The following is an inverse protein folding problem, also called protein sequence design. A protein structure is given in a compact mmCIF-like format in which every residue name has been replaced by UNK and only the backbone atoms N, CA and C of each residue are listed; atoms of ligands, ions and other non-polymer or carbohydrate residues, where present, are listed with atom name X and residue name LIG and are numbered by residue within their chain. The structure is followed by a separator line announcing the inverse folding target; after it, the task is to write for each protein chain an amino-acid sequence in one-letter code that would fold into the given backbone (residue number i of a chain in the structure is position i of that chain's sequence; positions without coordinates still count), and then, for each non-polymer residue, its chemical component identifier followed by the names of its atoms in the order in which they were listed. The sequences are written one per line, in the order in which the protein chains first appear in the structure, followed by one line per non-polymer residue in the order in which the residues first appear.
data_IF_341653019118
#
_entry.id   IF_341653019118
#
_cell.length_a   1.000
_cell.length_b   1.000
_cell.length_c   1.000
_cell.angle_alpha   90.00
_cell.angle_beta   90.00
_cell.angle_gamma   90.00
#
_symmetry.space_group_name_H-M   'P 1'
#
loop_
_entity.id
_entity.type
_entity.pdbx_description
1 polymer ?
#
# COMPACT_ATOMS: atom_id res chain seq x y z
N UNK A 1 15.42 24.15 -10.28
CA UNK A 1 14.72 22.75 -10.69
C UNK A 1 14.19 22.36 -8.99
N UNK A 2 12.68 22.28 -9.11
CA UNK A 2 11.72 21.81 -8.30
C UNK A 2 12.10 20.23 -7.81
N UNK A 3 12.69 20.09 -6.17
CA UNK A 3 13.08 18.95 -5.72
C UNK A 3 12.38 17.59 -6.44
N UNK A 4 10.61 18.08 -6.47
CA UNK A 4 10.03 16.80 -7.10
C UNK A 4 10.85 16.30 -8.75
N UNK A 5 11.12 17.23 -9.57
CA UNK A 5 11.45 16.91 -10.43
C UNK A 5 12.92 16.41 -10.50
N UNK A 6 13.42 16.79 -9.71
CA UNK A 6 14.98 15.69 -9.74
C UNK A 6 14.52 14.37 -9.07
N UNK A 7 13.79 13.88 -7.94
CA UNK A 7 13.48 12.73 -7.79
C UNK A 7 12.74 11.78 -8.76
N UNK A 8 11.77 12.89 -9.39
CA UNK A 8 11.56 12.10 -10.66
C UNK A 8 12.37 11.77 -12.23
N UNK A 9 13.53 12.55 -12.30
CA UNK A 9 14.72 12.25 -13.29
C UNK A 9 15.74 11.14 -12.82
N UNK A 10 15.80 10.71 -11.64
CA UNK A 10 16.63 9.80 -11.42
C UNK A 10 15.98 8.79 -10.70
N UNK A 11 14.35 8.27 -11.12
CA UNK A 11 13.38 7.57 -10.58
C UNK A 11 13.85 5.96 -10.70
N UNK A 12 14.52 5.71 -12.00
CA UNK A 12 14.77 4.19 -12.43
C UNK A 12 16.20 3.66 -12.02
N UNK A 13 16.77 4.99 -11.10
CA UNK A 13 17.91 4.14 -10.02
C UNK A 13 17.42 3.90 -8.79
N UNK A 14 16.25 4.19 -8.16
CA UNK A 14 15.64 4.02 -7.26
C UNK A 14 15.22 2.64 -6.69
N UNK A 15 14.64 2.49 -8.07
CA UNK A 15 13.77 1.02 -7.96
C UNK A 15 14.27 -0.36 -7.52
N UNK A 16 15.49 -0.35 -6.87
CA UNK A 16 16.34 -1.12 -6.31
C UNK A 16 15.74 -0.78 -4.57
N UNK A 17 15.46 0.54 -4.40
CA UNK A 17 15.54 0.79 -2.95
C UNK A 17 13.89 1.16 -2.00
N UNK A 18 13.32 -0.10 -1.74
CA UNK A 18 11.87 0.11 -1.65
C UNK A 18 11.56 1.73 -0.72
N UNK A 19 12.49 2.19 0.54
CA UNK A 19 12.55 3.45 1.12
C UNK A 19 12.31 4.68 -0.21
N UNK A 20 12.54 4.42 -1.25
CA UNK A 20 12.86 5.63 -1.94
C UNK A 20 11.17 5.41 -2.67
N UNK A 21 10.11 4.71 -2.57
CA UNK A 21 8.92 4.76 -3.69
C UNK A 21 7.85 5.61 -2.91
N UNK A 22 8.14 5.94 -1.75
CA UNK A 22 7.32 7.00 -1.01
C UNK A 22 7.81 8.52 -1.78
N UNK A 23 8.75 8.69 -1.42
CA UNK A 23 9.49 9.98 -2.19
C UNK A 23 9.40 10.21 -3.86
N UNK A 24 9.33 8.79 -4.50
CA UNK A 24 9.07 8.95 -5.66
C UNK A 24 7.12 9.20 -5.90
N UNK A 25 7.06 8.24 -5.53
CA UNK A 25 5.53 8.56 -5.29
C UNK A 25 4.99 10.25 -5.03
N UNK A 26 5.59 10.77 -4.19
CA UNK A 26 5.06 12.19 -3.58
C UNK A 26 5.27 13.20 -4.86
N UNK A 27 6.37 13.02 -5.56
CA UNK A 27 7.02 13.21 -7.12
C UNK A 27 6.23 13.38 -8.77
N UNK A 28 5.39 12.75 -8.06
CA UNK A 28 4.38 12.11 -9.11
C UNK A 28 3.45 12.98 -9.48
N UNK A 29 3.14 13.52 -10.89
CA UNK A 29 2.01 14.43 -11.07
C UNK A 29 1.12 13.41 -11.77
N UNK A 30 -0.27 12.97 -10.57
CA UNK A 30 -1.19 12.47 -10.35
C UNK A 30 -2.04 12.54 -11.72
N UNK A 31 -2.03 13.55 -12.11
CA UNK A 31 -2.74 14.36 -13.04
C UNK A 31 -2.43 13.99 -14.78
N UNK A 32 -1.10 14.01 -14.61
CA UNK A 32 -0.20 14.00 -15.95
C UNK A 32 -0.81 12.18 -16.32
N UNK A 33 -1.43 11.95 -17.31
CA UNK A 33 -1.34 10.50 -17.83
C UNK A 33 -0.12 9.85 -17.87
N UNK A 34 0.90 10.58 -18.85
CA UNK A 34 2.31 9.97 -18.87
C UNK A 34 3.23 9.46 -17.41
N UNK A 35 3.23 10.48 -17.02
CA UNK A 35 3.92 10.20 -15.30
C UNK A 35 2.87 9.05 -15.03
N UNK A 36 2.08 8.97 -15.07
CA UNK A 36 0.96 8.19 -14.05
C UNK A 36 1.58 6.54 -14.68
N UNK A 37 1.11 6.29 -15.83
CA UNK A 37 1.83 5.15 -16.78
C UNK A 37 3.01 4.78 -16.29
N UNK A 38 3.97 5.75 -16.46
CA UNK A 38 4.98 5.44 -16.48
C UNK A 38 5.60 4.85 -14.91
N UNK A 39 4.83 5.65 -13.76
CA UNK A 39 4.70 5.55 -12.31
C UNK A 39 4.38 3.75 -11.92
N UNK A 40 3.04 3.34 -12.86
CA UNK A 40 2.64 2.09 -12.74
C UNK A 40 3.43 1.01 -13.30
N UNK A 41 4.36 1.10 -14.69
CA UNK A 41 5.19 0.35 -15.02
C UNK A 41 6.44 0.36 -14.00
N UNK A 42 7.04 0.86 -13.26
CA UNK A 42 8.00 1.36 -12.77
C UNK A 42 7.21 0.45 -11.45
N UNK A 43 6.02 0.64 -10.54
CA UNK A 43 5.75 -0.37 -9.58
C UNK A 43 5.88 -1.55 -9.70
N UNK A 44 5.95 -2.27 -11.13
CA UNK A 44 5.94 -3.90 -11.05
C UNK A 44 7.39 -4.11 -10.84
N UNK A 45 8.57 -3.14 -11.28
CA UNK A 45 9.41 -3.67 -11.29
C UNK A 45 10.79 -3.23 -10.10
N UNK A 46 9.34 -2.36 -9.23
CA UNK A 46 10.04 -1.86 -7.97
C UNK A 46 10.43 -3.13 -6.52
N UNK A 47 11.33 -3.13 -6.11
CA UNK A 47 12.02 -3.82 -5.19
C UNK A 47 10.40 -4.12 -3.75
N UNK A 48 10.30 -5.49 -3.75
CA UNK A 48 9.64 -5.88 -2.40
C UNK A 48 9.50 -4.65 -0.87
N UNK A 49 8.19 -4.66 -0.50
CA UNK A 49 8.34 -4.17 0.89
C UNK A 49 9.04 -5.15 1.98
N UNK A 50 10.01 -4.44 2.98
CA UNK A 50 10.94 -5.20 3.70
C UNK A 50 10.06 -5.57 4.79
N UNK A 51 8.80 -4.41 5.11
CA UNK A 51 8.23 -4.54 6.62
C UNK A 51 6.98 -4.57 6.55
N UNK A 52 6.05 -4.90 7.12
CA UNK A 52 4.74 -4.53 7.18
C UNK A 52 4.53 -2.58 7.15
N UNK A 53 5.44 -2.35 8.27
CA UNK A 53 5.02 -0.13 7.69
C UNK A 53 5.37 0.21 6.92
N UNK A 54 6.25 -0.34 5.86
CA UNK A 54 6.10 0.41 4.38
C UNK A 54 4.53 0.03 3.86
N UNK A 55 4.04 -1.01 3.84
CA UNK A 55 2.82 -1.30 3.15
C UNK A 55 2.06 -0.10 4.05
N UNK A 56 2.02 0.23 5.60
CA UNK A 56 1.21 0.76 5.70
C UNK A 56 1.44 2.07 5.53
N UNK A 57 2.51 3.19 4.98
CA UNK A 57 2.67 4.08 4.69
C UNK A 57 1.99 4.29 2.97
N UNK A 58 2.23 3.27 2.30
CA UNK A 58 1.70 3.43 1.20
C UNK A 58 0.13 3.25 1.42
N UNK A 59 -0.68 3.05 2.31
CA UNK A 59 -2.08 2.59 2.61
C UNK A 59 -2.45 3.88 3.40
N UNK A 60 -1.13 5.06 3.62
CA UNK A 60 -1.74 6.66 4.05
C UNK A 60 -2.84 7.20 3.15
N UNK A 61 -3.06 8.53 3.19
CA UNK A 61 -4.16 9.14 2.90
C UNK A 61 -3.40 10.13 1.98
N UNK A 62 -2.28 10.22 1.92
CA UNK A 62 -1.68 10.72 0.90
C UNK A 62 -1.54 10.01 -1.01
N UNK A 63 -1.38 8.82 -0.16
CA UNK A 63 -1.83 8.10 -1.59
C UNK A 63 -2.86 7.13 -1.46
N UNK A 64 -3.55 8.25 -2.52
CA UNK A 64 -5.11 7.54 -3.20
C UNK A 64 -5.11 6.83 -4.55
N UNK A 65 -3.85 6.74 -5.19
CA UNK A 65 -4.31 5.80 -6.27
C UNK A 65 -4.46 4.33 -6.49
N UNK A 66 -5.23 4.15 -6.80
CA UNK A 66 -5.66 2.20 -6.69
C UNK A 66 -4.65 1.29 -6.79
N UNK A 67 -3.73 1.29 -7.71
CA UNK A 67 -2.54 0.60 -7.74
C UNK A 67 -1.56 0.95 -7.08
N UNK A 68 -1.08 1.91 -6.45
CA UNK A 68 -0.45 2.02 -5.70
C UNK A 68 -0.74 1.49 -4.31
N UNK A 69 -1.76 1.67 -3.90
CA UNK A 69 -2.66 0.83 -3.13
C UNK A 69 -3.05 -0.62 -2.93
N UNK A 70 -2.84 -1.53 -4.36
CA UNK A 70 -2.89 -2.52 -4.54
C UNK A 70 -1.49 -3.31 -4.27
N UNK A 71 -0.51 -2.20 -4.82
CA UNK A 71 0.53 -2.81 -4.26
C UNK A 71 0.96 -3.21 -3.29
N UNK A 72 0.63 -2.04 -2.49
CA UNK A 72 0.63 -2.21 -0.84
C UNK A 72 -0.11 -3.70 -0.37
N UNK A 73 -0.76 -3.99 -0.66
CA UNK A 73 -1.65 -5.25 -0.45
C UNK A 73 -1.05 -6.53 -0.59
N UNK A 74 -0.98 -6.86 -2.15
CA UNK A 74 -0.72 -7.70 -2.84
C UNK A 74 1.38 -8.23 -2.35
N UNK A 75 2.12 -6.67 -2.64
CA UNK A 75 3.39 -7.59 -2.68
C UNK A 75 3.96 -7.33 -0.72
N UNK A 76 2.86 -7.07 0.62
CA UNK A 76 3.48 -7.39 1.41
C UNK A 76 2.67 -8.06 2.39
N UNK A 77 1.07 -7.06 2.86
CA UNK A 77 0.25 -7.37 3.77
C UNK A 77 -0.27 -8.80 3.40
N UNK A 78 -0.52 -9.76 1.71
CA UNK A 78 -0.60 -10.61 1.56
C UNK A 78 0.13 -12.23 2.13
N UNK A 79 1.54 -11.43 2.08
CA UNK A 79 2.48 -12.31 2.27
C UNK A 79 3.16 -12.49 3.95
N UNK A 80 1.81 -11.61 4.76
CA UNK A 80 1.92 -12.04 6.35
C UNK A 80 1.35 -13.16 6.84
N UNK A 81 1.86 -13.66 7.94
CA UNK A 81 1.59 -14.67 8.38
C UNK A 81 0.15 -13.95 9.47
N UNK A 82 -0.68 -15.00 9.62
CA UNK A 82 -1.58 -14.74 10.67
C UNK A 82 -1.55 -13.59 11.80
N UNK A 83 -0.51 -14.35 12.26
CA UNK A 83 0.08 -13.60 13.78
C UNK A 83 0.26 -12.20 13.82
N UNK A 84 1.68 -12.23 12.71
CA UNK A 84 2.26 -10.88 12.26
C UNK A 84 1.12 -10.01 11.98
N UNK A 85 0.35 -10.42 11.32
CA UNK A 85 -1.18 -9.50 10.23
C UNK A 85 -2.32 -9.26 11.59
N UNK A 86 -2.04 -10.10 12.81
CA UNK A 86 -2.78 -9.42 13.79
C UNK A 86 -2.37 -8.06 14.94
N UNK A 87 -1.24 -8.24 14.73
CA UNK A 87 0.13 -7.29 15.65
C UNK A 87 -0.79 -5.99 14.79
N UNK A 88 -0.88 -5.93 13.41
CA UNK A 88 -0.72 -4.53 12.89
C UNK A 88 -2.05 -4.36 12.10
N UNK A 89 -3.29 -5.58 12.47
CA UNK A 89 -4.66 -5.35 12.53
C UNK A 89 -5.27 -4.20 12.41
N UNK A 90 -5.28 -3.49 13.39
CA UNK A 90 -5.62 -2.53 14.23
C UNK A 90 -5.06 -1.21 13.22
N UNK A 91 -4.12 -0.81 12.58
CA UNK A 91 -3.63 0.56 11.88
C UNK A 91 -4.37 -0.29 10.55
N UNK A 92 -4.26 -1.39 9.82
CA UNK A 92 -4.81 -2.14 8.88
C UNK A 92 -6.42 -1.94 8.60
N UNK A 93 -7.16 -1.74 9.85
CA UNK A 93 -8.21 -1.49 9.78
C UNK A 93 -8.73 -0.35 9.66
N UNK A 94 -7.81 1.43 10.14
CA UNK A 94 -7.78 2.24 10.08
C UNK A 94 -7.97 2.58 8.70
N UNK A 95 -6.71 2.33 8.17
CA UNK A 95 -6.65 2.37 6.58
C UNK A 95 -7.87 2.31 5.94
N UNK A 96 -8.68 1.14 6.45
CA UNK A 96 -10.18 1.20 5.47
C UNK A 96 -10.92 2.72 5.52
N UNK A 97 -10.82 3.54 6.53
CA UNK A 97 -11.68 4.50 6.77
C UNK A 97 -11.00 5.79 5.57
N UNK A 98 -10.11 5.55 4.73
CA UNK A 98 -9.30 6.49 3.98
C UNK A 98 -9.63 5.81 2.80
N UNK A 99 -9.84 4.97 2.55
CA UNK A 99 -10.45 4.29 1.10
C UNK A 99 -11.49 4.68 0.47
N UNK A 100 -11.02 5.37 -0.78
CA UNK A 100 -12.08 6.01 -1.85
C UNK A 100 -13.30 5.15 -2.52
N UNK A 101 -13.49 4.19 -2.00
CA UNK A 101 -14.47 3.29 -2.19
C UNK A 101 -14.99 2.19 -1.20
N UNK A 102 -15.99 1.68 -0.84
CA UNK A 102 -16.16 0.66 0.05
C UNK A 102 -15.38 -0.96 -0.29
N UNK A 103 -15.61 -1.15 -1.56
CA UNK A 103 -14.77 -1.93 -2.13
C UNK A 103 -13.86 -1.72 -2.77
N UNK A 104 -12.68 -2.08 -1.55
CA UNK A 104 -11.23 -2.03 -2.68
C UNK A 104 -10.72 -3.35 -1.71
N UNK A 105 -9.23 -3.45 -2.78
CA UNK A 105 -8.02 -4.45 -2.57
C UNK A 105 -8.23 -4.83 -0.72
N UNK A 106 -7.71 -3.65 -0.06
CA UNK A 106 -7.65 -3.79 1.18
C UNK A 106 -8.96 -4.36 1.88
N UNK A 107 -10.28 -4.15 1.93
CA UNK A 107 -11.41 -4.76 2.30
C UNK A 107 -11.76 -5.81 1.79
N UNK A 108 -11.13 -6.47 0.57
CA UNK A 108 -11.24 -7.38 0.39
C UNK A 108 -10.48 -8.52 0.96
N UNK A 109 -8.82 -7.83 0.89
CA UNK A 109 -8.06 -8.47 1.55
C UNK A 109 -8.40 -8.94 2.85
N UNK A 110 -8.92 -8.32 4.09
CA UNK A 110 -9.23 -8.43 5.36
C UNK A 110 -10.43 -8.96 5.41
N UNK A 111 -11.13 -9.30 4.74
CA UNK A 111 -12.67 -10.19 4.70
C UNK A 111 -11.79 -11.54 4.66
N UNK A 112 -11.13 -12.10 3.00
CA UNK A 112 -10.52 -12.73 2.85
C UNK A 112 -9.79 -13.57 4.00
N UNK A 113 -9.03 -12.90 4.60
CA UNK A 113 -8.27 -13.32 5.82
C UNK A 113 -8.68 -13.12 6.99
N UNK A 114 -9.94 -12.55 7.54
CA UNK A 114 -10.71 -12.92 8.37
C UNK A 114 -11.40 -14.26 8.18
N UNK A 115 -12.23 -14.48 7.20
CA UNK A 115 -13.09 -15.81 6.74
C UNK A 115 -12.00 -17.02 7.08
N UNK A 116 -10.67 -17.17 6.48
CA UNK A 116 -9.88 -17.84 6.85
C UNK A 116 -9.12 -18.34 8.17
N UNK A 117 -9.33 -17.80 8.92
CA UNK A 117 -8.64 -17.49 10.32
C UNK A 117 -9.64 -16.93 11.21
N UNK A 118 -10.62 -17.04 11.25
CA UNK A 118 -12.20 -16.50 12.44
C UNK A 118 -12.06 -16.38 13.48
N UNK A 119 -11.29 -17.06 14.22
CA UNK A 119 -11.04 -16.75 15.39
C UNK A 119 -9.49 -15.80 16.11
N UNK A 120 -8.48 -15.59 14.78
CA UNK A 120 -7.55 -15.16 15.16
C UNK A 120 -7.54 -13.84 14.28
N UNK A 121 -8.11 -13.72 12.86
CA UNK A 121 -8.56 -12.09 12.68
C UNK A 121 -9.93 -12.22 12.87
N UNK A 122 -10.64 -12.97 12.27
CA UNK A 122 -12.21 -12.65 12.10
C UNK A 122 -12.54 -11.89 12.96
N UNK A 123 -12.84 -12.48 14.39
CA UNK A 123 -13.45 -12.13 15.90
C UNK A 123 -12.61 -10.33 16.50
N UNK A 124 -11.47 -10.24 15.36
CA UNK A 124 -10.72 -9.18 15.93
C UNK A 124 -11.18 -7.90 15.23
N UNK A 125 -11.35 -7.90 13.63
CA UNK A 125 -12.12 -7.24 12.86
C UNK A 125 -13.25 -6.89 13.19
N UNK A 126 -14.11 -7.54 13.54
CA UNK A 126 -15.12 -7.80 13.70
C UNK A 126 -15.38 -6.46 15.00
N UNK A 127 -14.71 -6.48 16.36
CA UNK A 127 -14.17 -5.69 17.49
C UNK A 127 -14.27 -4.39 16.57
N UNK A 128 -12.99 -4.45 16.01
CA UNK A 128 -12.26 -3.06 15.41
C UNK A 128 -12.97 -2.39 14.33
N UNK A 129 -13.70 -2.84 13.63
CA UNK A 129 -14.76 -2.16 12.63
C UNK A 129 -16.13 -1.30 13.65
N UNK A 130 -16.63 -1.64 14.55
CA UNK A 130 -17.95 -1.90 15.45
C UNK A 130 -17.60 -0.52 16.05
#
# INVERSE_FOLDING_TARGET
MSEKKLVWNVRYLLTSKFNALPVVLRSVDWRDPYMRTEMYHLLYQWSRPNTPENALELLHFEFSDARVRHFAVIMCLAELCHFKLKTYLLQIVQCLKIELHHYSVLAHFILQRAIQAPYLIGHHVFWLCK
#
